data_IF_576101243529
#
_entry.id   IF_576101243529
#
_cell.length_a   1.000
_cell.length_b   1.000
_cell.length_c   1.000
_cell.angle_alpha   90.00
_cell.angle_beta   90.00
_cell.angle_gamma   90.00
#
_symmetry.space_group_name_H-M   'P 1'
#
loop_
_entity.id
_entity.type
_entity.pdbx_description
1 polymer ?
#
# COMPACT_ATOMS: atom_id res chain seq x y z
N UNK A 1 -9.05 19.58 -5.91
CA UNK A 1 -10.12 18.73 -7.02
C UNK A 1 -8.85 17.90 -7.53
N UNK A 2 -9.70 16.81 -8.27
CA UNK A 2 -8.85 15.28 -8.67
C UNK A 2 -8.36 15.82 -10.44
N UNK A 3 -7.11 15.67 -10.42
CA UNK A 3 -7.20 15.70 -11.85
C UNK A 3 -6.21 14.93 -12.74
N UNK A 4 -6.08 13.77 -12.05
CA UNK A 4 -5.94 12.51 -12.49
C UNK A 4 -6.06 11.14 -12.11
N UNK A 5 -6.77 10.31 -12.71
CA UNK A 5 -7.21 9.04 -11.66
C UNK A 5 -6.45 7.18 -12.76
N UNK A 6 -6.25 6.75 -11.40
CA UNK A 6 -5.04 5.37 -12.17
C UNK A 6 -5.60 4.32 -11.26
N UNK A 7 -5.80 3.05 -12.25
CA UNK A 7 -6.24 1.66 -11.75
C UNK A 7 -4.67 0.79 -11.86
N UNK A 8 -4.44 0.53 -10.56
CA UNK A 8 -2.76 -0.28 -10.17
C UNK A 8 -4.06 -1.70 -10.02
N UNK A 9 -4.01 -2.60 -10.58
CA UNK A 9 -4.86 -4.24 -11.00
C UNK A 9 -3.86 -4.49 -10.05
N UNK A 10 -4.66 -6.04 -9.56
CA UNK A 10 -3.54 -7.02 -9.26
C UNK A 10 -2.67 -7.63 -10.02
N UNK A 11 -1.33 -8.33 -9.98
CA UNK A 11 -0.66 -8.43 -10.86
C UNK A 11 0.11 -7.87 -11.90
N UNK A 12 0.26 -6.46 -11.20
CA UNK A 12 0.29 -5.22 -11.86
C UNK A 12 2.15 -5.43 -12.67
N UNK A 13 2.40 -6.24 -11.62
CA UNK A 13 4.27 -6.26 -11.90
C UNK A 13 4.36 -6.75 -13.40
N UNK A 14 3.62 -8.22 -13.29
CA UNK A 14 3.29 -8.65 -14.51
C UNK A 14 3.26 -7.83 -15.67
N UNK A 15 2.04 -7.13 -15.64
CA UNK A 15 1.52 -6.39 -16.63
C UNK A 15 2.61 -5.25 -16.92
N UNK A 16 3.14 -4.61 -16.19
CA UNK A 16 4.61 -4.01 -16.32
C UNK A 16 5.55 -4.59 -17.48
N UNK A 17 5.54 -5.91 -17.21
CA UNK A 17 6.63 -6.55 -18.44
C UNK A 17 6.22 -7.30 -19.96
N UNK A 18 5.12 -6.47 -20.19
CA UNK A 18 3.90 -6.75 -21.75
C UNK A 18 4.66 -5.48 -22.14
N UNK A 19 5.11 -5.68 -23.13
CA UNK A 19 5.74 -4.72 -24.37
C UNK A 19 4.52 -4.26 -24.91
N UNK A 20 3.35 -4.78 -25.30
CA UNK A 20 2.49 -4.38 -26.14
C UNK A 20 1.07 -4.30 -25.48
N UNK A 21 0.08 -3.85 -25.98
CA UNK A 21 -1.29 -3.65 -25.29
C UNK A 21 -1.68 -5.09 -25.86
N UNK A 22 -2.78 -6.19 -24.88
CA UNK A 22 -2.80 -7.29 -25.27
C UNK A 22 -4.32 -6.89 -26.44
N UNK A 23 -4.30 -8.35 -27.56
CA UNK A 23 -5.57 -7.74 -28.20
C UNK A 23 -7.15 -8.27 -27.70
N UNK A 24 -6.96 -8.41 -26.64
CA UNK A 24 -8.42 -8.65 -25.76
C UNK A 24 -8.36 -7.57 -25.12
N UNK A 25 -9.21 -7.05 -24.93
CA UNK A 25 -10.22 -5.86 -23.94
C UNK A 25 -11.07 -6.27 -22.88
N UNK A 26 -10.35 -6.38 -21.59
CA UNK A 26 -10.54 -6.14 -20.39
C UNK A 26 -10.76 -4.69 -19.09
N UNK A 27 -11.74 -4.34 -19.55
CA UNK A 27 -11.91 -2.71 -19.11
C UNK A 27 -10.59 -2.46 -17.73
N UNK A 28 -9.94 -3.29 -17.09
CA UNK A 28 -9.50 -2.84 -15.81
C UNK A 28 -8.05 -2.73 -16.32
N UNK A 29 -7.90 -3.89 -17.59
CA UNK A 29 -6.35 -3.84 -17.89
C UNK A 29 -5.89 -2.81 -18.80
N UNK A 30 -7.26 -2.58 -19.74
CA UNK A 30 -6.73 -1.48 -20.58
C UNK A 30 -6.67 -0.01 -19.95
N UNK A 31 -7.40 0.34 -18.89
CA UNK A 31 -7.19 0.95 -18.01
C UNK A 31 -5.69 1.48 -17.47
N UNK A 32 -4.97 0.42 -16.67
CA UNK A 32 -3.75 0.08 -16.57
C UNK A 32 -2.68 0.36 -18.00
N UNK A 33 -3.33 0.07 -19.18
CA UNK A 33 -2.43 0.33 -20.07
C UNK A 33 -2.63 1.48 -20.57
N UNK A 34 -2.99 2.66 -20.42
CA UNK A 34 -3.93 3.73 -20.28
C UNK A 34 -2.60 4.62 -19.60
N UNK A 35 -2.64 3.86 -18.29
CA UNK A 35 -1.11 4.50 -17.46
C UNK A 35 0.40 4.39 -17.74
N UNK A 36 0.24 2.97 -18.40
CA UNK A 36 1.47 2.50 -18.79
C UNK A 36 2.01 3.83 -19.90
N UNK A 37 1.13 4.19 -20.37
CA UNK A 37 1.26 4.74 -22.04
C UNK A 37 1.25 6.45 -21.04
N UNK A 38 0.28 6.90 -20.18
CA UNK A 38 0.80 8.16 -19.74
C UNK A 38 2.72 8.17 -18.48
N UNK A 39 2.91 7.37 -18.35
CA UNK A 39 4.23 7.12 -17.37
C UNK A 39 5.33 7.36 -18.60
N UNK A 40 5.07 7.07 -20.09
CA UNK A 40 5.83 7.02 -21.46
C UNK A 40 6.14 8.45 -21.59
N UNK A 41 4.82 9.50 -21.21
CA UNK A 41 4.88 10.56 -22.17
C UNK A 41 5.23 11.63 -21.22
N UNK A 42 6.37 12.71 -21.92
CA UNK A 42 7.33 13.87 -21.18
C UNK A 42 6.08 14.37 -20.51
N UNK A 43 6.71 15.11 -19.61
CA UNK A 43 5.95 16.29 -18.74
C UNK A 43 6.54 17.56 -19.43
N UNK A 44 5.47 18.33 -19.12
CA UNK A 44 6.04 20.03 -19.41
C UNK A 44 6.94 20.07 -18.41
N UNK A 45 6.46 19.63 -16.97
CA UNK A 45 8.05 19.94 -16.36
C UNK A 45 7.90 19.13 -15.44
N UNK A 46 8.95 18.72 -14.60
CA UNK A 46 9.07 17.81 -13.73
C UNK A 46 8.29 17.81 -12.69
N UNK A 47 7.51 16.67 -11.70
CA UNK A 47 6.98 16.79 -10.46
C UNK A 47 7.72 17.19 -9.72
N UNK A 48 7.50 18.37 -8.65
CA UNK A 48 8.46 17.91 -7.28
C UNK A 48 7.88 17.05 -6.00
N UNK A 49 8.73 16.17 -5.94
CA UNK A 49 8.37 15.10 -5.56
C UNK A 49 8.83 15.41 -4.27
N UNK A 50 7.99 15.21 -2.46
CA UNK A 50 8.23 15.45 -1.04
C UNK A 50 9.77 14.76 -1.01
N UNK A 51 10.18 14.71 -0.38
CA UNK A 51 11.42 14.28 0.67
C UNK A 51 11.35 12.84 1.02
N UNK A 52 10.08 13.22 2.00
CA UNK A 52 9.76 12.10 2.73
C UNK A 52 8.57 10.81 1.85
N UNK A 53 8.09 11.58 0.69
CA UNK A 53 7.41 10.11 0.17
C UNK A 53 8.86 9.45 -0.39
N UNK A 54 9.76 10.25 -1.37
CA UNK A 54 10.69 9.78 -1.69
C UNK A 54 11.55 8.38 -0.88
N UNK A 55 11.99 9.25 0.68
CA UNK A 55 12.11 8.28 1.03
C UNK A 55 11.19 7.27 1.66
N UNK A 56 9.95 7.04 1.65
CA UNK A 56 9.33 5.91 1.54
C UNK A 56 8.89 5.13 0.74
N UNK A 57 9.06 5.52 -0.54
CA UNK A 57 9.53 4.77 -1.49
C UNK A 57 10.59 3.86 -1.64
N UNK A 58 11.74 4.85 -1.30
CA UNK A 58 13.37 3.83 -1.10
C UNK A 58 12.99 2.64 -0.22
N UNK A 59 12.68 2.62 1.27
CA UNK A 59 12.26 2.13 1.93
C UNK A 59 11.29 0.69 1.29
N UNK A 60 11.15 1.28 0.74
CA UNK A 60 9.53 -0.17 0.15
C UNK A 60 10.40 -0.87 -0.81
N UNK A 61 10.85 -0.20 -1.66
CA UNK A 61 11.59 -0.98 -2.80
C UNK A 61 13.16 -1.35 -2.18
N UNK A 62 13.66 -0.95 -1.24
CA UNK A 62 14.84 -1.15 -0.92
C UNK A 62 16.16 -0.84 -1.88
N UNK A 63 15.65 0.37 -2.41
CA UNK A 63 16.42 0.82 -3.49
C UNK A 63 15.73 1.95 -4.57
N UNK A 64 16.01 2.44 -5.40
CA UNK A 64 15.35 3.26 -6.44
C UNK A 64 15.10 2.47 -8.03
N UNK A 65 14.20 3.05 -8.64
CA UNK A 65 13.40 3.35 -9.38
C UNK A 65 13.54 4.13 -10.58
N UNK A 66 14.47 4.21 -12.06
CA UNK A 66 14.35 5.30 -12.57
C UNK A 66 14.29 4.47 -13.76
N UNK A 67 13.53 5.58 -14.69
CA UNK A 67 13.32 5.05 -16.52
C UNK A 67 13.75 6.02 -17.07
N UNK A 68 14.81 5.03 -17.68
CA UNK A 68 15.77 5.58 -18.57
C UNK A 68 15.31 4.79 -20.36
N UNK A 69 15.14 6.11 -21.00
CA UNK A 69 14.30 5.87 -22.39
C UNK A 69 13.29 5.23 -22.19
N UNK A 70 13.42 4.03 -23.10
CA UNK A 70 12.11 3.37 -22.99
C UNK A 70 11.98 1.86 -21.76
N UNK A 71 13.26 1.94 -20.89
CA UNK A 71 13.61 1.07 -20.02
C UNK A 71 12.97 1.61 -18.52
N UNK A 72 12.88 0.72 -17.36
CA UNK A 72 12.82 0.70 -16.58
C UNK A 72 14.30 0.20 -15.55
N UNK A 73 15.02 0.98 -14.70
CA UNK A 73 16.26 0.35 -14.35
C UNK A 73 15.82 0.35 -12.38
N UNK A 74 16.47 -0.80 -11.87
CA UNK A 74 16.15 -0.84 -10.80
C UNK A 74 17.56 -0.64 -9.91
N UNK A 75 17.73 0.20 -9.40
CA UNK A 75 18.99 0.54 -8.35
C UNK A 75 18.95 0.05 -7.24
N UNK A 76 19.65 -0.98 -6.91
CA UNK A 76 19.63 -1.32 -5.33
C UNK A 76 20.47 -0.38 -4.32
N UNK A 77 20.11 -0.44 -2.84
CA UNK A 77 21.01 0.31 -1.98
C UNK A 77 22.29 0.10 -1.97
N UNK A 78 22.33 -1.63 -2.39
CA UNK A 78 23.90 -2.08 -2.61
C UNK A 78 24.68 -1.44 -3.72
N UNK A 79 23.83 -0.78 -4.74
CA UNK A 79 24.86 -0.14 -6.07
C UNK A 79 24.88 -0.71 -7.04
N UNK A 80 24.02 -2.24 -6.88
CA UNK A 80 24.01 -2.84 -8.01
C UNK A 80 22.38 -2.60 -9.11
N UNK A 81 22.72 -2.40 -10.53
CA UNK A 81 21.95 -2.08 -11.69
C UNK A 81 21.16 -3.05 -12.38
N UNK A 82 20.05 -3.15 -12.74
CA UNK A 82 19.26 -4.03 -13.39
C UNK A 82 17.91 -4.24 -13.75
N UNK A 83 17.26 -4.64 -14.99
CA UNK A 83 15.96 -3.99 -15.66
C UNK A 83 15.17 -4.49 -14.55
N UNK A 84 13.97 -3.85 -14.38
CA UNK A 84 12.75 -4.05 -13.45
C UNK A 84 12.45 -5.69 -13.80
N UNK A 85 12.53 -5.84 -15.73
CA UNK A 85 12.07 -7.46 -15.32
C UNK A 85 12.98 -8.53 -14.49
N UNK A 86 14.13 -8.33 -14.63
CA UNK A 86 15.36 -8.74 -13.96
C UNK A 86 15.27 -9.08 -12.17
N UNK A 87 14.26 -7.44 -12.01
CA UNK A 87 14.04 -7.96 -10.46
C UNK A 87 12.97 -8.82 -9.66
N UNK A 88 13.04 -8.44 -8.47
CA UNK A 88 12.61 -9.43 -7.52
C UNK A 88 11.14 -8.91 -7.79
N UNK A 89 9.80 -9.65 -7.75
CA UNK A 89 8.47 -10.06 -7.84
C UNK A 89 8.00 -8.61 -6.80
N UNK A 90 7.89 -8.72 -5.53
CA UNK A 90 8.21 -7.63 -5.17
C UNK A 90 8.58 -5.83 -5.30
N UNK A 91 9.63 -6.36 -5.83
CA UNK A 91 9.82 -4.76 -6.37
C UNK A 91 8.79 -4.54 -7.71
N UNK A 92 8.69 -5.44 -8.72
CA UNK A 92 7.93 -5.14 -9.67
C UNK A 92 6.17 -4.80 -9.52
N UNK A 93 5.74 -5.27 -8.56
CA UNK A 93 4.81 -5.29 -7.97
C UNK A 93 4.48 -3.56 -7.32
N UNK A 94 5.64 -3.44 -6.56
CA UNK A 94 5.69 -1.85 -6.37
C UNK A 94 5.92 -0.62 -7.54
N UNK A 95 6.16 -1.39 -8.30
CA UNK A 95 7.00 -0.38 -9.28
C UNK A 95 6.11 0.68 -9.99
N UNK A 96 4.98 0.16 -10.69
CA UNK A 96 3.53 1.10 -10.90
C UNK A 96 3.11 1.80 -10.15
N UNK A 97 3.74 1.91 -8.69
CA UNK A 97 2.80 2.88 -7.96
C UNK A 97 4.20 4.07 -7.40
N UNK A 98 5.03 3.41 -7.76
CA UNK A 98 6.38 4.70 -6.72
C UNK A 98 7.13 5.41 -8.55
N UNK A 99 6.91 4.71 -9.36
CA UNK A 99 6.72 5.43 -10.77
C UNK A 99 5.73 6.60 -11.08
N UNK A 100 4.65 5.54 -10.32
CA UNK A 100 3.53 7.11 -10.75
C UNK A 100 3.75 8.25 -9.79
N UNK A 101 4.04 7.89 -8.05
CA UNK A 101 4.63 9.28 -7.39
C UNK A 101 5.71 9.95 -7.32
N UNK A 102 7.03 9.15 -8.80
CA UNK A 102 8.15 9.89 -8.72
C UNK A 102 7.50 10.82 -9.87
N UNK A 103 6.42 10.81 -11.05
CA UNK A 103 6.28 11.09 -12.06
C UNK A 103 5.12 11.97 -11.77
N UNK A 104 4.52 11.79 -10.84
CA UNK A 104 3.31 12.72 -10.90
C UNK A 104 3.26 13.48 -9.32
N UNK A 105 2.88 14.48 -9.23
CA UNK A 105 2.50 15.30 -7.83
C UNK A 105 1.69 14.53 -6.80
N UNK A 106 1.69 14.44 -5.61
CA UNK A 106 0.69 13.27 -4.85
C UNK A 106 -0.59 14.19 -5.05
N UNK A 107 -0.55 15.70 -4.94
CA UNK A 107 -1.43 16.74 -5.17
C UNK A 107 -2.25 16.10 -6.20
N UNK A 108 -3.71 16.41 -5.93
CA UNK A 108 -4.49 15.83 -7.03
C UNK A 108 -4.71 14.45 -7.93
N UNK A 109 -3.93 13.39 -7.44
CA UNK A 109 -3.80 11.90 -7.96
C UNK A 109 -4.86 11.13 -7.24
N UNK A 110 -6.07 10.71 -8.31
CA UNK A 110 -6.27 9.31 -7.59
C UNK A 110 -5.91 8.12 -8.02
N UNK A 111 -6.28 7.29 -7.27
CA UNK A 111 -5.65 5.71 -7.41
C UNK A 111 -6.59 4.78 -6.52
N UNK A 112 -6.94 3.90 -7.65
CA UNK A 112 -7.60 2.85 -7.10
C UNK A 112 -6.39 1.93 -7.11
N UNK A 113 -6.35 1.35 -5.89
CA UNK A 113 -5.44 0.22 -5.62
C UNK A 113 -5.67 -1.38 -5.14
N UNK A 114 -5.80 -2.18 -5.95
CA UNK A 114 -5.94 -3.44 -5.74
C UNK A 114 -4.59 -4.18 -4.65
N UNK A 115 -5.23 -4.63 -3.78
CA UNK A 115 -4.31 -5.45 -2.88
C UNK A 115 -2.81 -4.49 -3.31
N UNK A 116 -2.83 -3.60 -2.58
CA UNK A 116 -1.17 -3.19 -2.40
C UNK A 116 -0.40 -4.37 -1.72
N UNK A 117 -0.59 -5.28 -0.92
CA UNK A 117 0.52 -6.02 -0.48
C UNK A 117 0.73 -7.43 -0.99
N UNK A 118 0.23 -7.26 -2.29
CA UNK A 118 0.47 -8.51 -2.96
C UNK A 118 1.64 -8.77 -3.31
N UNK A 119 2.19 -10.54 -3.07
CA UNK A 119 3.50 -10.56 -3.56
C UNK A 119 4.61 -10.00 -2.48
N UNK A 120 3.97 -9.08 -1.39
CA UNK A 120 5.02 -8.81 -0.50
C UNK A 120 5.55 -9.38 0.85
N UNK A 121 6.63 -9.83 1.30
CA UNK A 121 6.62 -9.95 2.99
C UNK A 121 6.04 -8.86 3.63
N UNK A 122 5.41 -9.71 5.01
CA UNK A 122 4.66 -8.89 6.17
C UNK A 122 5.58 -7.57 6.44
N UNK A 123 6.67 -7.05 6.55
CA UNK A 123 7.29 -6.33 6.88
C UNK A 123 6.97 -5.33 6.00
N UNK A 124 7.31 -5.83 4.43
CA UNK A 124 6.95 -4.75 2.96
C UNK A 124 5.65 -4.15 3.20
N UNK A 125 4.72 -4.81 3.83
CA UNK A 125 3.36 -4.40 3.61
C UNK A 125 3.09 -3.62 4.64
N UNK A 126 3.86 -3.57 5.73
CA UNK A 126 3.82 -1.96 7.06
C UNK A 126 4.43 -0.86 6.04
N UNK A 127 5.89 -0.91 5.42
CA UNK A 127 6.50 -0.26 4.31
C UNK A 127 5.21 0.75 3.63
N UNK A 128 4.25 -0.12 3.04
CA UNK A 128 3.96 0.17 2.00
C UNK A 128 2.30 0.74 2.47
N UNK A 129 2.33 0.64 3.85
CA UNK A 129 1.00 1.05 4.32
C UNK A 129 1.95 2.92 5.10
N UNK A 130 2.70 2.54 5.07
CA UNK A 130 3.27 3.91 5.41
C UNK A 130 3.48 5.03 3.98
N UNK A 131 3.77 4.58 3.02
CA UNK A 131 3.86 5.07 1.89
C UNK A 131 2.79 5.80 1.40
N UNK A 132 1.48 4.67 1.40
CA UNK A 132 0.26 5.25 0.76
C UNK A 132 -0.08 6.09 1.53
N UNK A 133 0.00 5.98 3.17
CA UNK A 133 -0.37 7.61 4.69
C UNK A 133 0.28 8.68 3.80
N UNK A 134 1.50 8.41 3.38
CA UNK A 134 2.46 9.59 2.81
C UNK A 134 1.79 10.60 2.15
N UNK A 135 1.28 9.60 1.21
CA UNK A 135 0.74 10.10 -0.62
C UNK A 135 -0.32 10.61 -0.20
N UNK A 136 -1.81 10.01 1.02
CA UNK A 136 -2.95 10.76 1.36
C UNK A 136 -2.58 12.08 1.85
N UNK A 137 -1.37 12.19 2.88
CA UNK A 137 -1.10 13.26 3.63
C UNK A 137 -0.88 14.66 2.40
N UNK A 138 -0.11 14.02 1.58
CA UNK A 138 0.12 15.14 0.22
C UNK A 138 -0.84 15.26 -0.43
N UNK A 139 -1.87 14.59 -0.40
CA UNK A 139 -3.17 14.91 -1.01
C UNK A 139 -3.57 14.21 -2.48
N UNK A 140 -3.06 13.10 -1.92
CA UNK A 140 -3.22 11.92 -2.48
C UNK A 140 -4.97 11.53 -2.57
N UNK A 141 -5.82 10.93 -3.42
CA UNK A 141 -7.22 10.26 -2.99
C UNK A 141 -6.76 9.00 -3.46
N UNK A 142 -7.16 7.68 -2.49
CA UNK A 142 -6.81 6.62 -2.95
C UNK A 142 -7.82 5.43 -2.30
N UNK A 143 -8.82 4.74 -3.22
CA UNK A 143 -9.38 3.60 -2.87
C UNK A 143 -8.47 2.01 -2.51
N UNK A 144 -8.58 1.59 -1.84
CA UNK A 144 -7.82 0.26 -1.27
C UNK A 144 -8.73 -0.83 -1.02
N UNK A 145 -8.67 -2.01 -2.05
CA UNK A 145 -8.63 -2.93 -1.95
C UNK A 145 -7.69 -3.97 -1.23
N UNK A 146 -7.88 -4.64 0.29
CA UNK A 146 -6.98 -5.42 1.13
C UNK A 146 -7.47 -6.24 1.33
N UNK A 147 -6.72 -7.87 1.63
CA UNK A 147 -6.49 -9.02 2.73
C UNK A 147 -5.59 -8.90 3.56
N UNK A 148 -4.91 -7.98 3.79
CA UNK A 148 -3.70 -7.77 4.40
C UNK A 148 -3.98 -7.41 6.02
N UNK A 149 -4.03 -8.15 7.39
CA UNK A 149 -4.02 -7.48 8.74
C UNK A 149 -2.73 -6.75 8.81
N UNK A 150 -1.99 -7.28 8.29
CA UNK A 150 -0.60 -6.14 8.65
C UNK A 150 -0.75 -5.21 8.08
N UNK A 151 -1.60 -4.72 6.97
CA UNK A 151 -1.46 -3.85 6.14
C UNK A 151 -2.51 -2.75 7.01
N UNK A 152 -3.85 -3.25 7.58
CA UNK A 152 -4.76 -2.72 8.15
C UNK A 152 -4.26 -2.31 9.68
N UNK A 153 -3.47 -3.15 9.89
CA UNK A 153 -2.99 -3.21 11.35
C UNK A 153 -2.50 -2.08 11.54
N UNK A 154 -0.89 -1.63 10.91
CA UNK A 154 -0.76 -0.62 10.37
C UNK A 154 -1.69 0.66 10.20
N UNK A 155 -2.56 0.97 9.07
CA UNK A 155 -3.17 1.93 9.19
C UNK A 155 -4.13 2.35 10.50
N UNK A 156 -4.39 1.56 11.22
CA UNK A 156 -5.32 1.51 12.37
C UNK A 156 -3.97 2.32 13.20
N UNK A 157 -2.68 1.70 13.52
CA UNK A 157 -1.54 2.37 14.17
C UNK A 157 -1.13 3.72 13.49
N UNK A 158 -1.39 4.06 12.34
CA UNK A 158 -1.32 5.45 12.41
C UNK A 158 -2.26 6.82 12.64
N UNK A 159 -3.70 5.83 12.51
CA UNK A 159 -4.88 7.03 12.99
C UNK A 159 -4.62 7.15 14.77
N UNK A 160 -4.15 5.79 15.07
CA UNK A 160 -4.03 6.23 16.72
C UNK A 160 -3.08 7.39 16.75
N UNK A 161 -2.01 6.94 16.24
CA UNK A 161 -0.82 7.86 16.44
C UNK A 161 -1.21 9.39 16.37
N UNK A 162 -2.12 9.50 15.64
CA UNK A 162 -2.77 10.79 14.66
C UNK A 162 -3.02 11.61 16.07
N UNK A 163 -3.83 10.73 16.46
CA UNK A 163 -5.49 11.06 17.87
C UNK A 163 -4.22 11.26 19.12
N UNK A 164 -3.13 10.75 19.07
CA UNK A 164 -2.16 11.13 20.09
C UNK A 164 -1.70 12.28 20.49
N UNK A 165 -1.68 13.09 18.80
CA UNK A 165 -0.97 14.58 18.89
C UNK A 165 -1.74 15.31 19.93
N UNK A 166 -2.94 15.31 19.84
CA UNK A 166 -3.73 16.34 21.06
C UNK A 166 -3.81 15.88 22.27
N UNK A 167 -3.12 14.69 22.82
CA UNK A 167 -3.40 14.05 23.84
C UNK A 167 -2.12 13.67 24.90
N UNK A 168 -0.84 13.40 24.62
CA UNK A 168 0.52 13.34 25.11
C UNK A 168 1.24 14.93 24.37
N UNK A 169 2.58 15.31 25.52
CA UNK A 169 3.48 15.89 24.97
C UNK A 169 3.78 15.64 24.26
N UNK A 170 4.37 17.08 23.00
CA UNK A 170 4.89 16.34 21.89
C UNK A 170 6.43 15.52 22.03
N UNK A 171 7.41 15.97 22.92
CA UNK A 171 8.26 15.12 23.03
C UNK A 171 8.05 13.54 23.13
N UNK A 172 7.09 13.23 23.59
CA UNK A 172 6.62 11.71 23.95
C UNK A 172 6.31 11.31 22.80
N UNK A 173 5.38 11.93 21.86
CA UNK A 173 4.88 11.06 20.58
C UNK A 173 6.19 10.69 19.83
N UNK A 174 6.97 12.05 19.79
CA UNK A 174 8.12 12.36 18.96
C UNK A 174 9.40 10.98 19.20
N UNK A 175 9.98 10.64 20.71
CA UNK A 175 10.59 10.13 21.25
C UNK A 175 9.78 8.36 20.53
N UNK A 176 8.38 8.45 20.71
CA UNK A 176 7.77 7.10 20.58
C UNK A 176 8.15 6.70 18.66
N UNK A 177 8.33 7.58 18.06
CA UNK A 177 7.84 7.70 16.68
C UNK A 177 9.19 7.12 16.09
N UNK A 178 10.16 8.13 16.85
CA UNK A 178 11.79 7.74 16.66
C UNK A 178 11.68 6.45 16.78
N UNK A 179 11.32 5.74 18.00
CA UNK A 179 11.94 4.67 18.40
C UNK A 179 11.18 3.66 17.50
N UNK A 180 9.98 3.67 16.91
CA UNK A 180 9.61 2.96 16.23
C UNK A 180 9.26 2.97 14.54
N UNK A 181 10.84 3.64 14.27
CA UNK A 181 11.31 4.34 12.81
C UNK A 181 9.48 4.96 12.22
N UNK A 182 8.76 5.68 12.45
CA UNK A 182 7.51 6.16 12.13
C UNK A 182 7.63 7.88 11.77
N UNK A 183 7.60 8.04 10.56
CA UNK A 183 7.64 9.49 9.76
C UNK A 183 6.19 10.12 10.36
N UNK A 184 6.37 11.28 11.12
CA UNK A 184 5.01 12.13 11.62
C UNK A 184 4.22 12.39 9.99
N UNK A 185 4.80 12.47 8.92
CA UNK A 185 4.15 12.74 7.52
C UNK A 185 3.44 11.16 7.26
N UNK A 186 3.53 10.28 8.06
CA UNK A 186 2.95 8.92 7.64
C UNK A 186 1.61 8.67 8.52
N UNK A 187 1.32 9.49 9.60
CA UNK A 187 -0.07 9.72 10.66
C UNK A 187 -1.15 10.13 9.95
N UNK A 188 -2.04 9.25 9.73
CA UNK A 188 -3.34 9.61 8.97
C UNK A 188 -4.16 10.53 10.19
N UNK A 189 -5.20 11.48 9.90
CA UNK A 189 -6.23 11.71 10.01
C UNK A 189 -7.37 11.03 9.88
N UNK A 190 -8.37 10.15 11.12
CA UNK A 190 -8.93 8.96 10.98
C UNK A 190 -10.38 9.72 10.31
N UNK A 191 -10.66 10.64 10.07
CA UNK A 191 -11.57 11.86 9.67
C UNK A 191 -11.64 11.50 8.18
N UNK A 192 -10.56 11.08 7.69
CA UNK A 192 -10.08 11.00 5.90
C UNK A 192 -10.67 9.67 5.75
N UNK A 193 -10.66 8.74 6.58
CA UNK A 193 -10.63 7.31 6.28
C UNK A 193 -12.24 7.21 6.57
N UNK A 194 -12.50 6.07 4.81
CA UNK A 194 -13.86 5.23 4.87
C UNK A 194 -12.83 3.81 4.96
N UNK A 195 -14.37 2.58 5.56
CA UNK A 195 -13.88 1.96 5.40
C UNK A 195 -14.96 0.57 5.34
N UNK A 196 -15.02 0.38 4.07
CA UNK A 196 -16.23 -0.92 3.94
C UNK A 196 -15.91 -2.45 3.96
N UNK A 197 -17.00 -3.09 4.64
CA UNK A 197 -16.48 -4.72 4.43
C UNK A 197 -17.74 -5.19 3.80
N UNK A 198 -17.50 -6.21 2.29
CA UNK A 198 -18.12 -6.69 1.49
C UNK A 198 -18.69 -8.27 2.15
N UNK A 199 -19.43 -7.91 2.85
CA UNK A 199 -19.87 -9.26 3.60
C UNK A 199 -21.02 -10.42 2.90
N UNK A 200 -20.43 -11.66 2.51
CA UNK A 200 -21.86 -12.55 1.97
C UNK A 200 -23.01 -12.75 3.11
N UNK A 201 -24.12 -12.68 2.78
CA UNK A 201 -25.03 -12.94 3.67
C UNK A 201 -25.52 -14.03 3.40
N UNK A 202 -26.26 -14.87 4.40
CA UNK A 202 -27.23 -16.09 4.26
C UNK A 202 -28.09 -16.62 3.18
N UNK A 203 -28.33 -15.38 2.41
CA UNK A 203 -29.23 -15.15 0.97
C UNK A 203 -28.40 -15.72 0.01
N UNK A 204 -27.37 -15.80 0.29
CA UNK A 204 -26.35 -15.73 -0.97
C UNK A 204 -25.81 -14.67 -1.83
N UNK A 205 -26.57 -13.53 -1.37
CA UNK A 205 -26.19 -11.95 -1.90
C UNK A 205 -24.51 -11.18 -0.93
N UNK A 206 -24.59 -10.33 -1.47
CA UNK A 206 -23.20 -9.80 -0.70
C UNK A 206 -23.82 -8.06 -0.56
N UNK A 207 -23.31 -7.71 0.74
CA UNK A 207 -23.23 -6.40 1.01
C UNK A 207 -22.53 -5.87 1.23
N UNK A 208 -22.26 -4.26 1.01
CA UNK A 208 -21.20 -3.23 1.57
C UNK A 208 -21.56 -2.77 2.58
N UNK A 209 -20.82 -2.88 3.93
CA UNK A 209 -21.16 -2.60 5.40
C UNK A 209 -20.23 -1.40 5.29
N UNK A 210 -21.03 0.01 5.71
CA UNK A 210 -19.61 0.83 6.55
C UNK A 210 -19.28 -0.11 7.75
N UNK A 211 -18.15 0.54 8.01
CA UNK A 211 -17.06 0.24 9.24
C UNK A 211 -17.04 1.61 9.72
N UNK A 212 -17.27 1.55 11.15
CA UNK A 212 -16.54 2.96 12.51
C UNK A 212 -15.38 2.53 12.51
N UNK A 213 -14.81 3.86 11.59
CA UNK A 213 -13.18 3.63 11.85
C UNK A 213 -12.49 4.60 13.30
N UNK A 214 -13.27 5.45 13.24
CA UNK A 214 -13.51 6.11 15.28
C UNK A 214 -13.23 5.84 15.72
N UNK A 215 -13.95 4.43 16.04
CA UNK A 215 -13.82 2.94 17.24
C UNK A 215 -12.30 2.88 17.91
N UNK A 216 -12.82 2.74 18.99
CA UNK A 216 -11.40 2.54 19.84
C UNK A 216 -10.48 1.79 18.82
N UNK A 217 -11.09 0.70 18.39
CA UNK A 217 -9.64 -0.01 17.55
C UNK A 217 -9.44 -0.01 16.06
N UNK A 218 -10.36 1.51 15.71
CA UNK A 218 -10.31 2.04 14.00
C UNK A 218 -10.51 1.22 13.52
N UNK A 219 -10.65 0.49 12.00
CA UNK A 219 -11.25 -0.40 10.97
C UNK A 219 -10.88 -1.84 11.71
N UNK A 220 -12.24 -2.57 11.61
CA UNK A 220 -12.42 -4.07 12.08
C UNK A 220 -11.64 -4.59 11.19
N UNK A 221 -11.24 -5.65 12.16
CA UNK A 221 -10.34 -6.89 11.43
C UNK A 221 -10.18 -7.91 11.93
N UNK A 222 -11.73 -8.41 12.81
CA UNK A 222 -11.90 -9.80 13.77
C UNK A 222 -11.92 -11.03 13.08
N UNK A 223 -12.64 -11.18 11.89
CA UNK A 223 -12.29 -11.71 10.80
C UNK A 223 -11.06 -12.74 10.85
N UNK A 224 -10.17 -12.41 10.20
CA UNK A 224 -8.54 -12.86 10.67
C UNK A 224 -8.16 -13.07 12.09
N UNK A 225 -8.97 -12.55 12.93
CA UNK A 225 -7.81 -13.11 14.49
C UNK A 225 -8.71 -14.24 14.74
N UNK A 226 -9.80 -14.35 14.33
CA UNK A 226 -10.19 -16.02 14.68
C UNK A 226 -9.97 -16.65 14.07
N UNK A 227 -9.72 -16.61 12.92
CA UNK A 227 -8.84 -17.81 12.19
C UNK A 227 -7.05 -18.11 12.73
N UNK A 228 -6.59 -16.82 13.23
CA UNK A 228 -5.15 -17.35 14.27
C UNK A 228 -5.42 -17.63 15.38
N UNK A 229 -7.14 -17.23 16.27
CA UNK A 229 -7.34 -17.53 17.80
C UNK A 229 -7.40 -19.27 17.57
N UNK A 230 -8.20 -19.84 16.30
CA UNK A 230 -8.72 -21.52 15.91
C UNK A 230 -7.08 -22.08 15.78
N UNK A 231 -6.46 -21.36 15.33
CA UNK A 231 -4.90 -22.53 14.98
C UNK A 231 -4.38 -21.99 16.08
N UNK A 232 -3.98 -21.52 17.19
CA UNK A 232 -3.43 -21.29 18.06
C UNK A 232 -4.19 -22.32 19.49
N UNK A 233 -5.43 -22.37 19.16
CA UNK A 233 -5.90 -23.05 20.13
C UNK A 233 -5.84 -24.43 19.81
N UNK A 234 -6.20 -24.87 18.40
CA UNK A 234 -5.78 -26.33 17.62
C UNK A 234 -3.93 -26.78 17.95
N UNK A 235 -2.89 -25.86 17.60
CA UNK A 235 -1.58 -25.92 18.16
C UNK A 235 -0.96 -26.30 19.84
N UNK A 236 -2.13 -25.67 20.75
CA UNK A 236 -1.86 -25.99 22.13
C UNK A 236 -2.76 -27.27 22.38
N UNK A 237 -3.67 -27.78 21.72
CA UNK A 237 -4.28 -29.50 21.74
C UNK A 237 -3.48 -30.14 21.13
N UNK A 238 -3.17 -29.88 20.03
CA UNK A 238 -1.77 -31.09 19.72
C UNK A 238 -0.77 -30.90 20.74
N UNK A 239 -0.08 -30.05 21.44
CA UNK A 239 1.14 -29.86 22.10
C UNK A 239 0.66 -30.62 23.39
N UNK A 240 -0.15 -30.37 24.23
CA UNK A 240 -0.73 -31.15 24.87
C UNK A 240 -0.65 -32.90 25.04
N UNK A 241 -1.58 -33.12 23.84
CA UNK A 241 -1.78 -34.83 23.21
C UNK A 241 -0.14 -35.17 23.14
N UNK A 242 1.31 -34.17 22.65
CA UNK A 242 1.99 -34.83 22.48
C UNK A 242 3.01 -34.99 24.01
N UNK A 243 2.60 -34.37 24.44
CA UNK A 243 3.07 -34.86 26.22
C UNK A 243 2.46 -35.47 27.41
N UNK A 244 1.58 -35.94 26.84
CA UNK A 244 0.63 -37.16 27.47
C UNK A 244 0.98 -38.36 26.59
N UNK A 245 1.74 -38.46 26.20
CA UNK A 245 2.45 -39.90 25.23
C UNK A 245 4.11 -39.95 25.36
#
# INVERSE_FOLDING_TARGET
AITRTYLLPPSRGALMELAERPSFRSGMYDEFFDFKIALNRPLPRPAIIDPVISACMQEVNNGNLQQVEDRIIYYTDSGVSMPLTAAASSIKEMAPFTLLLNKFSAKGLSVLFEEPEAHLHPERQVKVADLIACAINQGCHMQITTHSDYFIKRINNLMKLHQLKEKVHPEILAGLLMKKHIKDNCLINPTQIGSYLLKRMNDGTSRIISQDVLSKDGIPFEAFYQVIEDDIELSCEIRNLLKEN
#
